data_IF_245780260356
#
_entry.id   IF_245780260356
#
_cell.length_a   1.000
_cell.length_b   1.000
_cell.length_c   1.000
_cell.angle_alpha   90.00
_cell.angle_beta   90.00
_cell.angle_gamma   90.00
#
_symmetry.space_group_name_H-M   'P 1'
#
loop_
_entity.id
_entity.type
_entity.pdbx_description
1 polymer ?
#
# COMPACT_ATOMS: atom_id res chain seq x y z
N UNK A 1 -0.74 -13.96 -3.30
CA UNK A 1 0.68 -13.27 -3.73
C UNK A 1 0.12 -11.92 -4.33
N UNK A 2 1.04 -10.64 -4.02
CA UNK A 2 0.48 -9.66 -4.69
C UNK A 2 0.98 -9.27 -6.38
N UNK A 3 0.42 -8.96 -7.05
CA UNK A 3 1.08 -8.60 -8.09
C UNK A 3 1.14 -7.17 -9.32
N UNK A 4 -0.25 -6.87 -8.27
CA UNK A 4 -0.53 -5.14 -8.83
C UNK A 4 -0.58 -4.40 -7.65
N UNK A 5 -0.04 -3.11 -7.36
CA UNK A 5 -0.44 -2.26 -6.63
C UNK A 5 -0.89 -0.73 -7.93
N UNK A 6 -2.13 -0.58 -7.67
CA UNK A 6 -2.34 0.26 -8.99
C UNK A 6 -3.09 1.61 -7.46
N UNK A 7 -2.89 2.97 -7.85
CA UNK A 7 -3.72 4.26 -7.31
C UNK A 7 -5.19 4.57 -7.93
N UNK A 8 -6.16 4.61 -7.88
CA UNK A 8 -6.80 5.45 -8.50
C UNK A 8 -7.58 6.45 -7.21
N UNK A 9 -7.57 7.46 -7.29
CA UNK A 9 -7.96 8.32 -6.61
C UNK A 9 -7.14 8.74 -5.18
N UNK A 10 -7.50 8.61 -4.15
CA UNK A 10 -6.94 8.34 -3.03
C UNK A 10 -6.66 7.10 -2.26
N UNK A 11 -7.03 6.49 -3.25
CA UNK A 11 -7.12 4.74 -2.74
C UNK A 11 -5.91 3.90 -3.81
N UNK A 12 -5.69 3.27 -3.05
CA UNK A 12 -4.33 2.21 -3.84
C UNK A 12 -5.48 0.81 -3.38
N UNK A 13 -5.08 0.41 -4.85
CA UNK A 13 -6.28 -1.21 -5.38
C UNK A 13 -4.88 -1.66 -5.41
N UNK A 14 -5.08 -2.77 -4.29
CA UNK A 14 -3.99 -4.08 -4.35
C UNK A 14 -4.23 -5.32 -4.84
N UNK A 15 -3.91 -5.91 -5.95
CA UNK A 15 -4.27 -7.08 -6.73
C UNK A 15 -3.18 -7.77 -6.50
N UNK A 16 -3.79 -9.54 -6.55
CA UNK A 16 -3.14 -10.85 -6.85
C UNK A 16 -3.50 -11.19 -7.94
N UNK A 17 -3.17 -12.89 -7.97
CA UNK A 17 -3.31 -13.63 -8.90
C UNK A 17 -4.63 -13.18 -9.60
N UNK A 18 -4.66 -13.53 -10.55
CA UNK A 18 -5.70 -13.45 -11.82
C UNK A 18 -6.74 -12.31 -11.58
N UNK A 19 -6.04 -11.31 -11.17
CA UNK A 19 -6.33 -9.92 -11.09
C UNK A 19 -7.48 -9.76 -9.95
N UNK A 20 -7.46 -10.36 -9.18
CA UNK A 20 -8.26 -10.15 -7.89
C UNK A 20 -8.14 -8.84 -7.06
N UNK A 21 -8.82 -8.72 -6.58
CA UNK A 21 -8.64 -7.83 -5.71
C UNK A 21 -8.37 -8.37 -4.25
N UNK A 22 -7.38 -7.88 -3.20
CA UNK A 22 -6.94 -8.60 -2.74
C UNK A 22 -7.38 -7.94 -1.09
N UNK A 23 -7.18 -6.50 -1.22
CA UNK A 23 -7.39 -5.28 -0.40
C UNK A 23 -7.45 -3.88 -1.18
N UNK A 24 -7.60 -2.78 -0.36
CA UNK A 24 -7.52 -1.55 -0.63
C UNK A 24 -7.01 -0.54 0.69
N UNK A 25 -6.02 0.57 0.14
CA UNK A 25 -5.69 1.32 1.35
C UNK A 25 -5.93 2.67 1.24
N UNK A 26 -6.53 3.48 1.92
CA UNK A 26 -6.36 4.53 1.70
C UNK A 26 -5.55 5.56 1.84
N UNK A 27 -4.94 6.30 0.68
CA UNK A 27 -4.47 7.26 0.78
C UNK A 27 -4.47 9.15 1.05
N UNK A 28 -4.00 9.33 1.61
CA UNK A 28 -4.00 10.59 1.69
C UNK A 28 -3.69 11.34 0.28
N UNK A 29 -4.04 12.80 0.91
CA UNK A 29 -3.67 13.76 -0.36
C UNK A 29 -2.57 14.72 -0.26
N UNK A 30 -1.87 14.60 0.83
CA UNK A 30 -0.37 14.95 0.67
C UNK A 30 0.81 14.67 -0.16
N UNK A 31 1.89 15.91 -0.03
CA UNK A 31 2.84 16.09 -1.33
C UNK A 31 3.69 14.18 -1.48
N UNK A 32 3.55 14.06 -0.02
CA UNK A 32 4.41 12.43 0.40
C UNK A 32 3.41 11.05 0.68
N UNK A 33 2.44 11.50 0.19
CA UNK A 33 1.15 10.41 0.59
C UNK A 33 1.12 9.44 -1.14
N UNK A 34 1.14 7.84 -0.63
CA UNK A 34 0.92 7.25 -1.67
C UNK A 34 1.95 5.81 -1.75
N UNK A 35 1.84 5.41 -2.69
CA UNK A 35 2.40 3.68 -2.18
C UNK A 35 3.60 4.30 -3.01
N UNK A 36 4.91 3.67 -2.27
CA UNK A 36 6.30 3.96 -1.92
C UNK A 36 6.58 2.50 -3.21
N UNK A 37 6.28 1.31 -3.04
CA UNK A 37 7.03 0.40 -3.49
C UNK A 37 5.85 -1.08 -2.82
N UNK A 38 6.17 -1.78 -3.57
CA UNK A 38 5.40 -3.69 -3.34
C UNK A 38 6.42 -4.71 -3.67
N UNK A 39 6.29 -5.85 -2.71
CA UNK A 39 6.76 -7.12 -3.92
C UNK A 39 5.39 -7.84 -3.40
N UNK A 40 6.13 -9.22 -3.59
CA UNK A 40 5.28 -10.36 -3.88
C UNK A 40 3.96 -10.68 -2.60
N UNK A 41 4.88 -9.92 -0.95
CA UNK A 41 4.69 -10.33 -0.35
C UNK A 41 4.05 -9.03 0.94
N UNK A 42 4.62 -8.17 0.39
CA UNK A 42 4.37 -6.41 1.06
C UNK A 42 4.15 -5.33 0.27
N UNK A 43 3.38 -4.08 1.00
CA UNK A 43 3.29 -3.06 0.10
C UNK A 43 3.04 -1.94 1.46
N UNK A 44 4.18 -0.68 1.02
CA UNK A 44 4.81 0.01 1.26
C UNK A 44 4.07 1.48 0.81
N UNK A 45 3.11 2.21 1.78
CA UNK A 45 2.22 3.60 1.61
C UNK A 45 3.44 4.33 2.59
N UNK A 46 3.36 5.40 1.92
CA UNK A 46 3.72 6.57 2.63
C UNK A 46 2.43 7.45 3.05
N UNK A 47 1.94 7.73 4.65
CA UNK A 47 0.83 9.10 4.45
C UNK A 47 2.17 10.10 5.70
N UNK A 48 1.77 11.12 5.06
CA UNK A 48 2.43 12.42 5.79
C UNK A 48 4.00 11.43 5.91
N UNK A 49 4.46 11.79 7.10
CA UNK A 49 5.99 10.86 7.99
C UNK A 49 5.91 10.23 8.60
N UNK A 50 4.99 9.05 7.92
CA UNK A 50 4.96 7.87 8.50
C UNK A 50 4.92 6.63 7.26
N UNK A 51 5.51 5.63 7.37
CA UNK A 51 5.70 4.38 6.42
C UNK A 51 4.71 3.01 6.98
N UNK A 52 3.61 2.80 6.13
CA UNK A 52 2.95 1.64 7.02
C UNK A 52 3.31 0.78 5.60
N UNK A 53 3.42 -0.63 6.55
CA UNK A 53 3.64 -1.84 5.80
C UNK A 53 2.38 -2.96 5.85
N UNK A 54 2.22 -3.28 4.52
CA UNK A 54 1.21 -3.88 4.79
C UNK A 54 1.64 -5.54 4.21
N UNK A 55 0.85 -6.61 4.90
CA UNK A 55 1.27 -7.91 4.54
C UNK A 55 0.40 -7.99 2.98
N UNK A 56 0.32 -8.86 2.47
CA UNK A 56 -0.35 -9.45 1.19
C UNK A 56 -1.54 -9.91 1.50
N UNK A 57 -2.16 -9.78 2.78
CA UNK A 57 -3.10 -10.38 3.42
C UNK A 57 -4.54 -8.76 3.82
N UNK A 58 -3.57 -7.70 3.57
CA UNK A 58 -4.35 -6.43 3.81
C UNK A 58 -3.88 -5.68 5.30
N UNK A 59 -3.26 -6.95 6.41
CA UNK A 59 -2.77 -6.76 7.78
C UNK A 59 -1.85 -6.18 7.79
N UNK A 60 -1.33 -4.76 8.36
CA UNK A 60 -0.97 -3.91 8.49
C UNK A 60 0.36 -4.72 9.82
N UNK A 61 2.06 -4.80 9.06
CA UNK A 61 2.38 -5.37 9.85
C UNK A 61 4.05 -4.29 10.71
N UNK A 62 3.98 -3.31 10.24
CA UNK A 62 4.87 -2.40 10.33
C UNK A 62 4.53 -0.86 10.02
N UNK A 63 4.81 -0.20 11.18
CA UNK A 63 5.16 1.36 10.99
C UNK A 63 5.99 1.76 11.50
N UNK A 64 6.39 3.10 10.31
CA UNK A 64 8.41 3.28 10.56
C UNK A 64 7.72 5.27 9.98
N UNK A 65 7.97 6.00 11.08
CA UNK A 65 8.49 7.17 10.97
C UNK A 65 9.68 7.73 9.69
N UNK A 66 9.24 8.88 9.56
CA UNK A 66 10.46 9.15 8.61
C UNK A 66 11.33 10.26 8.77
N UNK A 67 11.02 10.39 10.35
CA UNK A 67 11.85 11.61 10.69
C UNK A 67 13.14 11.53 10.75
#
# INVERSE_FOLDING_TARGET
MIEIAVRRGHTLYVYGDQKRLLFTVPLGSGQRDGLLGYTSATVNVQLGSTIYTYSSHGGLISVTPTS
#
